data_IF_999956813554
#
_entry.id   IF_999956813554
#
_cell.length_a   1.000
_cell.length_b   1.000
_cell.length_c   1.000
_cell.angle_alpha   90.00
_cell.angle_beta   90.00
_cell.angle_gamma   90.00
#
_symmetry.space_group_name_H-M   'P 1'
#
loop_
_entity.id
_entity.type
_entity.pdbx_description
1 polymer ?
#
# COMPACT_ATOMS: atom_id res chain seq x y z
N UNK A 1 43.43 -16.44 31.44
CA UNK A 1 42.88 -16.57 30.11
C UNK A 1 41.21 -17.10 29.22
N UNK A 2 40.43 -16.27 29.63
CA UNK A 2 39.03 -16.49 29.33
C UNK A 2 38.65 -14.97 28.36
N UNK A 3 38.29 -15.32 27.08
CA UNK A 3 37.73 -13.97 25.98
C UNK A 3 36.51 -13.97 26.35
N UNK A 4 35.68 -13.50 26.64
CA UNK A 4 34.46 -13.72 26.00
C UNK A 4 33.85 -12.61 24.99
N UNK A 5 33.34 -13.29 24.09
CA UNK A 5 33.23 -12.23 23.10
C UNK A 5 31.34 -12.02 22.97
N UNK A 6 31.26 -10.86 22.86
CA UNK A 6 29.87 -10.36 22.70
C UNK A 6 29.49 -10.44 21.90
N UNK A 7 27.94 -11.11 21.69
CA UNK A 7 27.02 -11.60 20.22
C UNK A 7 26.85 -9.82 19.73
N UNK A 8 26.64 -9.35 19.08
CA UNK A 8 25.86 -8.07 18.53
C UNK A 8 24.83 -8.89 17.64
N UNK A 9 23.66 -8.28 18.17
CA UNK A 9 22.86 -9.06 17.19
C UNK A 9 22.04 -8.04 16.27
N UNK A 10 21.52 -8.08 15.44
CA UNK A 10 21.11 -7.57 14.31
C UNK A 10 20.04 -6.06 14.48
N UNK A 11 20.16 -4.72 14.37
CA UNK A 11 18.95 -3.70 14.57
C UNK A 11 18.12 -3.99 13.61
N UNK A 12 17.20 -4.29 14.30
CA UNK A 12 15.49 -4.05 13.55
C UNK A 12 15.47 -2.52 13.25
N UNK A 13 15.09 -2.63 12.06
CA UNK A 13 14.56 -0.83 11.14
C UNK A 13 13.34 -0.64 11.73
N UNK A 14 13.63 0.75 12.45
CA UNK A 14 12.33 1.83 12.93
C UNK A 14 11.32 1.90 11.64
N UNK A 15 9.79 2.43 12.41
CA UNK A 15 9.14 3.00 11.80
C UNK A 15 9.04 3.89 10.81
N UNK A 16 8.83 3.82 9.95
CA UNK A 16 9.30 5.02 8.46
C UNK A 16 10.21 5.76 8.17
N UNK A 17 11.06 4.79 7.47
CA UNK A 17 12.23 5.85 6.23
C UNK A 17 11.60 4.97 5.09
N UNK A 18 10.74 6.52 4.43
CA UNK A 18 10.45 5.97 3.41
C UNK A 18 12.16 6.24 2.42
N UNK A 19 12.28 5.23 2.31
CA UNK A 19 13.54 5.09 1.30
C UNK A 19 13.18 5.19 0.09
N UNK A 20 13.52 6.48 -0.28
CA UNK A 20 13.34 6.98 -1.73
C UNK A 20 14.58 7.00 -2.22
N UNK A 21 15.34 5.69 -2.42
CA UNK A 21 16.70 5.28 -3.08
C UNK A 21 16.60 4.62 -4.46
N UNK A 22 16.16 6.11 -5.46
CA UNK A 22 16.33 5.44 -6.50
C UNK A 22 15.98 7.20 -7.28
N UNK A 23 15.56 7.99 -7.19
CA UNK A 23 14.97 9.27 -7.36
C UNK A 23 16.52 10.14 -7.95
N UNK A 24 17.47 9.55 -8.60
CA UNK A 24 18.72 10.48 -9.39
C UNK A 24 17.93 11.15 -9.92
N UNK A 25 17.79 12.15 -9.67
CA UNK A 25 17.20 13.24 -10.26
C UNK A 25 18.12 14.56 -10.91
N UNK A 26 19.14 13.94 -12.32
CA UNK A 26 19.92 14.21 -13.46
C UNK A 26 18.69 15.43 -14.02
N UNK A 27 19.20 16.88 -13.28
CA UNK A 27 18.93 18.07 -13.42
C UNK A 27 19.37 18.43 -15.10
N UNK A 28 18.89 18.68 -16.42
CA UNK A 28 19.52 19.09 -17.68
C UNK A 28 18.49 20.32 -17.78
N UNK A 29 19.35 21.29 -17.44
CA UNK A 29 19.35 22.81 -17.54
C UNK A 29 19.21 22.65 -19.13
N UNK A 30 18.00 23.31 -20.35
CA UNK A 30 17.94 23.52 -21.44
C UNK A 30 17.51 24.67 -21.59
N UNK A 31 17.40 26.20 -21.79
CA UNK A 31 16.73 27.13 -22.12
C UNK A 31 16.32 27.46 -23.48
N UNK A 32 15.03 27.55 -23.26
CA UNK A 32 14.10 27.89 -24.43
C UNK A 32 14.25 29.57 -24.49
N UNK A 33 14.78 30.26 -25.77
CA UNK A 33 14.69 31.55 -26.42
C UNK A 33 13.64 31.78 -26.97
N UNK A 34 13.11 33.18 -26.82
CA UNK A 34 12.78 33.81 -27.88
C UNK A 34 11.14 33.43 -28.61
N UNK A 35 9.91 34.40 -28.33
CA UNK A 35 9.69 35.04 -29.86
C UNK A 35 8.18 35.25 -29.81
N UNK A 36 7.90 36.61 -30.19
CA UNK A 36 6.41 36.53 -30.91
C UNK A 36 5.27 36.82 -30.86
N UNK A 37 4.20 37.74 -30.67
CA UNK A 37 2.75 37.51 -30.85
C UNK A 37 2.04 37.07 -31.88
N UNK A 38 0.88 36.69 -31.41
CA UNK A 38 -0.29 36.27 -32.61
C UNK A 38 -1.44 36.62 -32.20
N UNK A 39 -2.47 37.57 -32.80
CA UNK A 39 -3.72 38.38 -32.10
C UNK A 39 -4.79 36.83 -31.88
N UNK A 40 -5.79 37.44 -30.99
CA UNK A 40 -6.56 36.53 -30.52
C UNK A 40 -7.72 36.32 -31.41
N UNK A 41 -8.19 35.23 -31.01
CA UNK A 41 -9.66 34.67 -31.58
C UNK A 41 -10.75 34.88 -31.30
N UNK A 42 -11.74 34.98 -31.86
CA UNK A 42 -13.29 35.61 -31.27
C UNK A 42 -13.95 34.95 -30.83
N UNK A 43 -15.08 35.33 -29.71
CA UNK A 43 -15.63 34.49 -28.31
C UNK A 43 -16.49 33.33 -28.64
N UNK A 44 -15.88 31.97 -28.11
CA UNK A 44 -16.37 31.02 -27.89
C UNK A 44 -18.40 31.45 -26.83
N UNK A 45 -19.19 30.78 -27.50
CA UNK A 45 -20.15 30.66 -27.06
C UNK A 45 -20.02 29.95 -25.57
N UNK A 46 -20.59 30.19 -24.55
CA UNK A 46 -20.57 29.17 -23.63
C UNK A 46 -21.68 28.15 -23.33
N UNK A 47 -21.45 27.17 -23.96
CA UNK A 47 -22.01 25.53 -23.60
C UNK A 47 -21.88 25.34 -22.27
N UNK A 48 -23.08 25.22 -21.56
CA UNK A 48 -23.83 25.39 -20.74
C UNK A 48 -22.99 23.69 -20.50
N UNK A 49 -22.31 22.90 -19.84
CA UNK A 49 -21.81 21.80 -19.55
C UNK A 49 -23.12 21.10 -18.44
N UNK A 50 -23.68 20.42 -18.91
CA UNK A 50 -24.37 19.65 -17.72
C UNK A 50 -23.83 18.92 -16.94
N UNK A 51 -23.81 19.41 -15.51
CA UNK A 51 -23.02 18.64 -14.21
C UNK A 51 -24.10 16.98 -14.19
N UNK A 52 -23.45 16.46 -14.44
CA UNK A 52 -24.45 14.99 -14.33
C UNK A 52 -24.49 13.49 -15.09
N UNK A 53 -23.13 13.70 -15.74
CA UNK A 53 -22.43 12.18 -16.49
C UNK A 53 -21.71 11.54 -15.36
N UNK A 54 -22.22 10.74 -14.30
CA UNK A 54 -21.55 9.85 -13.35
C UNK A 54 -20.74 8.79 -13.90
N UNK A 55 -20.05 9.38 -14.15
CA UNK A 55 -18.67 7.88 -14.57
C UNK A 55 -19.11 6.82 -13.84
N UNK A 56 -19.75 5.76 -15.30
CA UNK A 56 -19.39 4.37 -14.56
C UNK A 56 -18.51 3.64 -13.50
N UNK A 57 -18.82 2.85 -12.50
CA UNK A 57 -17.55 2.78 -11.57
C UNK A 57 -16.78 1.68 -12.99
N UNK A 58 -15.78 2.31 -12.81
CA UNK A 58 -14.32 2.12 -13.58
C UNK A 58 -14.41 0.15 -13.92
N UNK A 59 -14.88 0.02 -14.75
CA UNK A 59 -15.13 -1.46 -14.96
C UNK A 59 -13.86 -2.25 -14.65
N UNK A 60 -13.25 -3.29 -13.98
CA UNK A 60 -11.86 -3.68 -14.10
C UNK A 60 -11.90 -4.51 -15.53
N UNK A 61 -10.21 -4.74 -16.25
CA UNK A 61 -10.36 -5.23 -17.32
C UNK A 61 -10.51 -6.78 -17.32
N UNK A 62 -10.19 -7.34 -17.99
CA UNK A 62 -10.60 -9.06 -17.73
C UNK A 62 -9.07 -9.80 -17.42
N UNK A 63 -8.76 -10.41 -16.27
CA UNK A 63 -7.79 -10.87 -16.05
C UNK A 63 -6.56 -11.00 -16.76
N UNK A 64 -7.10 -11.77 -18.11
CA UNK A 64 -6.42 -12.43 -19.28
C UNK A 64 -5.54 -11.47 -20.10
N UNK A 65 -6.99 -10.16 -20.22
CA UNK A 65 -6.58 -9.01 -20.82
C UNK A 65 -5.30 -8.68 -20.74
N UNK A 66 -5.46 -7.85 -18.91
CA UNK A 66 -4.19 -7.58 -18.07
C UNK A 66 -2.87 -7.91 -18.74
N UNK A 67 -2.59 -9.39 -18.72
CA UNK A 67 -2.18 -10.20 -18.68
C UNK A 67 -1.18 -10.31 -20.37
N UNK A 68 -2.25 -9.87 -21.21
CA UNK A 68 -1.99 -9.70 -22.33
C UNK A 68 -1.41 -8.68 -23.75
N UNK A 69 -2.06 -7.52 -22.49
CA UNK A 69 -2.22 -6.03 -23.26
C UNK A 69 -0.98 -5.55 -22.08
N UNK A 70 -0.28 -6.12 -21.30
CA UNK A 70 0.69 -5.12 -20.61
C UNK A 70 2.06 -5.42 -21.46
N UNK A 71 2.93 -4.34 -20.96
CA UNK A 71 4.12 -4.54 -21.82
C UNK A 71 4.86 -4.74 -20.19
N UNK A 72 5.35 -6.02 -20.02
CA UNK A 72 5.40 -6.26 -19.06
C UNK A 72 7.07 -6.42 -18.38
N UNK A 73 8.09 -6.37 -19.90
CA UNK A 73 9.03 -6.38 -20.07
C UNK A 73 9.31 -5.09 -20.41
N UNK A 74 8.75 -4.15 -20.15
CA UNK A 74 9.47 -2.49 -19.93
C UNK A 74 9.13 -2.17 -18.80
N UNK A 75 8.63 -2.52 -17.71
CA UNK A 75 8.18 -2.30 -16.10
C UNK A 75 9.24 -2.89 -15.38
N UNK A 76 9.70 -1.39 -14.29
CA UNK A 76 10.95 -1.96 -13.30
C UNK A 76 10.34 -2.36 -12.22
N UNK A 77 10.92 -3.51 -12.12
CA UNK A 77 10.84 -4.14 -10.44
C UNK A 77 11.16 -4.18 -9.47
N UNK A 78 11.60 -4.97 -8.35
CA UNK A 78 12.88 -4.69 -7.52
C UNK A 78 14.02 -5.48 -7.74
N UNK A 79 14.03 -6.65 -9.01
CA UNK A 79 14.71 -7.47 -9.73
C UNK A 79 15.36 -7.09 -11.15
N UNK A 80 15.13 -6.29 -11.60
CA UNK A 80 14.86 -5.48 -12.83
C UNK A 80 13.63 -5.14 -13.78
N UNK A 81 13.22 -6.18 -14.72
CA UNK A 81 12.32 -5.73 -15.13
C UNK A 81 11.11 -7.01 -14.94
N UNK A 82 9.58 -6.82 -15.56
CA UNK A 82 8.70 -7.53 -15.49
C UNK A 82 8.25 -8.58 -16.14
N UNK A 83 9.72 -8.94 -16.92
CA UNK A 83 9.78 -10.19 -17.98
C UNK A 83 9.08 -11.62 -17.28
N UNK A 84 9.32 -11.67 -15.97
CA UNK A 84 8.71 -12.97 -14.98
C UNK A 84 7.24 -13.08 -14.93
N UNK A 85 6.91 -12.03 -14.71
CA UNK A 85 5.69 -11.35 -13.83
C UNK A 85 4.51 -12.58 -14.44
N UNK A 86 4.06 -12.03 -16.13
CA UNK A 86 2.86 -13.02 -16.87
C UNK A 86 2.70 -14.38 -16.16
N UNK A 87 3.94 -15.10 -16.33
CA UNK A 87 3.83 -16.92 -15.78
C UNK A 87 3.63 -16.61 -14.13
N UNK A 88 4.21 -15.92 -13.94
CA UNK A 88 3.76 -15.87 -12.32
C UNK A 88 2.42 -15.74 -11.73
N UNK A 89 1.79 -14.80 -12.55
CA UNK A 89 0.70 -14.57 -12.15
C UNK A 89 -0.48 -15.27 -12.83
N UNK A 90 -0.49 -15.86 -13.92
CA UNK A 90 -1.03 -16.66 -14.59
C UNK A 90 -1.37 -18.13 -13.88
N UNK A 91 -0.23 -18.88 -12.69
CA UNK A 91 -0.42 -19.55 -12.08
C UNK A 91 -0.92 -19.02 -10.66
N UNK A 92 -1.46 -18.07 -10.44
CA UNK A 92 -2.34 -18.12 -9.53
C UNK A 92 -3.73 -18.73 -9.52
N UNK A 93 -4.20 -18.62 -10.55
CA UNK A 93 -5.39 -19.69 -10.63
C UNK A 93 -4.89 -21.25 -11.51
N UNK A 94 -3.65 -21.58 -11.18
CA UNK A 94 -3.58 -22.97 -11.09
C UNK A 94 -4.34 -23.84 -10.13
N UNK A 95 -4.97 -24.83 -10.85
CA UNK A 95 -5.84 -25.92 -9.87
C UNK A 95 -4.97 -26.35 -8.51
N UNK A 96 -3.60 -26.39 -8.34
CA UNK A 96 -2.79 -27.07 -7.19
C UNK A 96 -2.84 -25.74 -6.44
N UNK A 97 -2.80 -25.89 -5.32
CA UNK A 97 -3.05 -24.90 -4.60
C UNK A 97 -1.70 -24.46 -3.69
N UNK A 98 -0.99 -26.02 -4.17
CA UNK A 98 0.65 -25.14 -3.59
C UNK A 98 1.51 -24.73 -4.56
N UNK A 99 0.76 -24.55 -5.74
CA UNK A 99 1.05 -23.78 -6.64
C UNK A 99 0.90 -22.51 -6.54
N UNK A 100 -0.47 -22.11 -6.37
CA UNK A 100 -0.73 -20.47 -6.39
C UNK A 100 -0.21 -20.32 -5.42
N UNK A 101 0.35 -20.89 -4.22
CA UNK A 101 0.99 -20.05 -3.08
C UNK A 101 2.01 -19.56 -3.45
N UNK A 102 2.86 -20.19 -4.18
CA UNK A 102 4.11 -20.33 -4.53
C UNK A 102 4.12 -19.28 -5.85
N UNK A 103 3.38 -19.16 -6.80
CA UNK A 103 2.94 -17.72 -7.28
C UNK A 103 2.78 -16.53 -6.91
N UNK A 104 1.88 -16.30 -5.86
CA UNK A 104 1.91 -15.47 -5.03
C UNK A 104 2.74 -14.94 -4.39
N UNK A 105 3.42 -16.05 -3.80
CA UNK A 105 4.95 -15.34 -3.23
C UNK A 105 5.95 -14.48 -4.45
N UNK A 106 6.05 -15.64 -5.19
CA UNK A 106 7.07 -15.17 -6.27
C UNK A 106 6.65 -13.88 -6.59
N UNK A 107 5.02 -13.76 -7.48
CA UNK A 107 4.89 -12.30 -7.96
C UNK A 107 5.12 -11.14 -7.00
N UNK A 108 4.46 -11.24 -5.95
CA UNK A 108 4.29 -10.58 -5.06
C UNK A 108 5.36 -9.85 -4.57
N UNK A 109 7.06 -10.39 -4.29
CA UNK A 109 8.36 -10.62 -3.91
C UNK A 109 8.44 -9.58 -4.78
N UNK A 110 8.64 -9.73 -6.46
CA UNK A 110 9.42 -9.28 -7.60
C UNK A 110 8.52 -7.55 -7.43
N UNK A 111 7.18 -7.41 -7.34
CA UNK A 111 6.90 -5.92 -7.07
C UNK A 111 7.15 -5.05 -6.17
N UNK A 112 7.29 -5.48 -4.76
CA UNK A 112 7.18 -5.53 -3.64
C UNK A 112 8.54 -4.99 -2.34
N UNK A 113 8.64 -4.16 -2.14
CA UNK A 113 10.39 -4.04 -1.36
C UNK A 113 10.02 -2.74 -0.59
N UNK A 114 11.04 -2.61 0.59
CA UNK A 114 10.91 -1.70 1.59
C UNK A 114 9.44 -0.47 1.30
N UNK A 115 8.39 -0.90 1.22
CA UNK A 115 7.42 -0.01 0.97
C UNK A 115 7.68 1.06 -0.25
N UNK A 116 8.43 0.88 -1.23
CA UNK A 116 8.19 1.08 -2.37
C UNK A 116 7.45 0.56 -3.56
N UNK A 117 6.69 1.09 -3.95
CA UNK A 117 5.93 1.51 -5.33
C UNK A 117 6.56 1.15 -6.64
N UNK A 118 6.94 0.11 -7.35
CA UNK A 118 7.40 0.13 -8.97
C UNK A 118 6.82 -0.09 -9.63
N UNK A 119 7.08 0.35 -10.91
CA UNK A 119 5.76 0.71 -12.24
C UNK A 119 5.13 -0.86 -12.52
N UNK A 120 6.03 -1.77 -12.07
CA UNK A 120 5.47 -3.21 -12.32
C UNK A 120 3.69 -3.76 -11.06
N UNK A 121 4.29 -2.92 -9.76
CA UNK A 121 2.82 -2.99 -8.98
C UNK A 121 1.77 -2.29 -8.98
N UNK A 122 1.72 -1.33 -10.51
CA UNK A 122 0.29 -0.76 -10.61
C UNK A 122 -0.59 -1.75 -11.90
N UNK A 123 0.31 -2.69 -12.43
CA UNK A 123 -0.67 -3.52 -13.33
C UNK A 123 -0.59 -5.06 -12.55
N UNK A 124 0.25 -5.36 -11.55
CA UNK A 124 0.02 -6.21 -11.00
C UNK A 124 -1.35 -6.06 -9.79
N UNK A 125 -1.35 -4.86 -9.07
CA UNK A 125 -2.71 -4.27 -8.08
C UNK A 125 -4.00 -4.78 -8.73
N UNK A 126 -4.15 -4.28 -10.37
CA UNK A 126 -4.97 -4.20 -11.16
C UNK A 126 -5.86 -6.20 -11.37
N UNK A 127 -4.22 -6.69 -11.54
CA UNK A 127 -4.39 -8.09 -11.90
C UNK A 127 -5.09 -8.99 -10.57
N UNK A 128 -4.57 -8.50 -9.59
CA UNK A 128 -5.23 -9.15 -8.26
C UNK A 128 -6.26 -8.58 -8.03
N UNK A 129 -6.75 -7.40 -8.56
CA UNK A 129 -8.30 -7.07 -7.91
C UNK A 129 -9.15 -7.92 -8.85
N UNK A 130 -8.73 -7.81 -10.46
CA UNK A 130 -9.75 -8.86 -10.90
C UNK A 130 -9.62 -10.31 -10.90
N UNK A 131 -8.86 -11.07 -9.99
CA UNK A 131 -9.05 -12.58 -9.96
C UNK A 131 -9.35 -12.15 -8.19
N UNK A 132 -9.43 -11.58 -7.38
CA UNK A 132 -9.98 -12.00 -6.46
C UNK A 132 -11.63 -12.29 -6.09
N UNK A 133 -12.71 -12.36 -7.40
CA UNK A 133 -13.62 -12.99 -7.19
C UNK A 133 -13.80 -14.56 -8.04
N UNK A 134 -12.71 -14.73 -8.46
CA UNK A 134 -12.05 -15.95 -9.14
C UNK A 134 -12.53 -17.34 -8.27
N UNK A 135 -12.69 -18.21 -8.88
CA UNK A 135 -13.50 -19.34 -7.88
C UNK A 135 -12.10 -20.11 -7.49
N UNK A 136 -10.95 -20.21 -8.61
CA UNK A 136 -9.32 -20.64 -7.93
C UNK A 136 -8.78 -19.54 -6.83
N UNK A 137 -9.47 -18.47 -6.93
CA UNK A 137 -8.83 -17.90 -5.61
C UNK A 137 -9.76 -17.45 -4.51
N UNK A 138 -10.94 -17.94 -4.45
CA UNK A 138 -11.77 -17.61 -3.63
C UNK A 138 -12.18 -19.13 -2.79
N UNK A 139 -11.71 -20.43 -4.14
CA UNK A 139 -11.76 -21.89 -2.95
C UNK A 139 -11.03 -21.35 -1.70
N UNK A 140 -11.55 -21.76 -0.55
CA UNK A 140 -10.94 -21.91 0.74
C UNK A 140 -9.83 -22.99 0.60
N UNK A 141 -8.71 -23.32 0.32
CA UNK A 141 -8.31 -24.16 -0.11
C UNK A 141 -6.79 -24.15 1.78
N UNK A 142 -7.81 -25.04 2.75
CA UNK A 142 -7.01 -24.98 3.69
C UNK A 142 -6.26 -26.43 3.43
N UNK A 143 -5.06 -25.98 2.61
CA UNK A 143 -4.32 -27.37 2.38
C UNK A 143 -3.51 -28.06 3.63
N UNK A 144 -4.25 -28.95 3.63
CA UNK A 144 -3.68 -29.51 5.46
C UNK A 144 -2.44 -30.66 5.09
N UNK A 145 -1.21 -29.63 5.16
CA UNK A 145 -0.07 -30.75 5.18
C UNK A 145 0.17 -30.55 6.87
N UNK A 146 0.20 -31.54 6.79
CA UNK A 146 0.53 -32.27 8.67
C UNK A 146 1.68 -31.85 8.72
N UNK A 147 2.54 -30.53 9.51
CA UNK A 147 3.37 -29.96 10.25
C UNK A 147 3.87 -28.62 9.59
N UNK A 148 2.89 -28.06 8.45
CA UNK A 148 3.10 -26.84 8.40
C UNK A 148 1.85 -25.62 9.23
N UNK A 149 2.28 -24.84 9.46
CA UNK A 149 0.92 -23.75 10.00
C UNK A 149 -0.40 -23.31 9.29
N UNK A 150 -1.16 -23.16 9.53
CA UNK A 150 -2.33 -23.67 8.80
C UNK A 150 -1.87 -22.45 7.10
N UNK A 151 -2.28 -22.85 6.23
CA UNK A 151 -1.81 -21.98 4.95
C UNK A 151 -2.74 -20.66 5.08
N UNK A 152 -2.71 -19.52 5.15
CA UNK A 152 -3.52 -18.54 4.80
C UNK A 152 -4.33 -19.25 3.66
N UNK A 153 -5.58 -18.45 3.39
CA UNK A 153 -6.70 -18.74 2.48
C UNK A 153 -5.26 -17.97 0.94
N UNK A 154 -5.30 -18.35 0.13
CA UNK A 154 -4.61 -17.34 -0.88
C UNK A 154 -5.33 -16.01 -0.52
N UNK A 155 -6.90 -16.03 -1.28
CA UNK A 155 -7.21 -14.66 -0.52
C UNK A 155 -7.25 -13.75 -0.08
N UNK A 156 -7.19 -14.00 1.45
CA UNK A 156 -6.61 -13.15 2.71
C UNK A 156 -5.12 -12.56 2.21
N UNK A 157 -4.12 -13.47 1.41
CA UNK A 157 -2.58 -13.10 1.04
C UNK A 157 -2.81 -11.93 -0.03
N UNK A 158 -3.74 -12.24 -0.80
CA UNK A 158 -3.98 -11.00 -1.83
C UNK A 158 -4.55 -9.43 -1.58
N UNK A 159 -5.50 -9.56 -0.62
CA UNK A 159 -6.17 -8.74 0.26
C UNK A 159 -5.17 -8.12 0.98
N UNK A 160 -4.14 -8.92 1.94
CA UNK A 160 -2.93 -8.19 3.22
C UNK A 160 -2.23 -7.67 1.72
N UNK A 161 -2.03 -8.47 0.93
CA UNK A 161 -0.74 -7.48 -0.36
C UNK A 161 -1.31 -5.81 -0.70
N UNK A 162 -2.44 -6.23 -1.08
CA UNK A 162 -2.84 -5.36 -1.51
C UNK A 162 -3.33 -3.62 -1.11
N UNK A 163 -3.52 -4.09 0.53
CA UNK A 163 -4.03 -3.18 1.50
C UNK A 163 -2.85 -2.67 2.07
N UNK A 164 -1.29 -3.54 2.06
CA UNK A 164 -0.08 -3.33 2.78
C UNK A 164 0.39 -2.24 1.05
N UNK A 165 -0.12 -2.59 0.27
CA UNK A 165 0.82 -1.67 -1.27
C UNK A 165 -0.11 -0.08 -1.21
N UNK A 166 -1.86 -0.40 -0.97
CA UNK A 166 -2.38 0.61 -0.84
C UNK A 166 -1.80 1.92 0.37
N UNK A 167 -1.80 1.32 1.57
CA UNK A 167 -1.16 1.80 2.56
C UNK A 167 0.27 2.55 2.39
N UNK A 168 1.11 1.87 1.81
CA UNK A 168 2.75 2.38 1.09
C UNK A 168 2.16 3.78 -0.20
N UNK A 169 0.85 3.80 -0.28
CA UNK A 169 0.49 4.69 -1.27
C UNK A 169 -0.47 6.12 -0.80
N UNK A 170 -0.35 5.66 0.73
CA UNK A 170 -1.91 6.44 1.45
C UNK A 170 -1.36 8.15 1.57
N UNK A 171 -2.65 8.96 2.05
CA UNK A 171 -2.43 10.37 1.91
C UNK A 171 -1.05 10.56 2.97
N UNK A 172 -0.98 10.06 3.86
CA UNK A 172 0.25 9.88 4.86
C UNK A 172 1.71 9.64 4.34
N UNK A 173 1.53 8.76 3.63
CA UNK A 173 2.61 8.36 2.95
C UNK A 173 2.99 9.53 1.89
N UNK A 174 2.40 9.83 1.17
CA UNK A 174 2.46 10.89 0.26
C UNK A 174 3.09 12.27 0.69
N UNK A 175 2.64 12.58 1.97
CA UNK A 175 2.18 14.24 2.82
C UNK A 175 4.08 13.84 3.41
N UNK A 176 4.53 12.57 4.24
CA UNK A 176 6.36 12.41 4.28
C UNK A 176 6.75 12.49 3.25
N UNK A 177 6.48 12.03 2.20
CA UNK A 177 7.37 11.95 0.44
C UNK A 177 7.84 13.91 0.11
N UNK A 178 6.07 14.78 0.24
CA UNK A 178 6.10 16.04 0.05
C UNK A 178 6.86 16.79 1.12
N UNK A 179 7.03 16.62 2.51
CA UNK A 179 8.19 16.73 3.62
C UNK A 179 9.17 16.87 3.04
N UNK A 180 9.90 15.66 2.79
CA UNK A 180 11.26 15.39 2.23
C UNK A 180 11.93 15.82 0.99
N UNK A 181 10.85 15.18 0.43
CA UNK A 181 11.47 15.57 -1.57
C UNK A 181 11.05 16.58 -2.07
N UNK A 182 9.89 17.31 -1.88
CA UNK A 182 9.12 18.47 -1.71
C UNK A 182 8.25 18.59 -2.73
N UNK A 183 7.45 19.55 -2.79
CA UNK A 183 5.83 19.63 -3.63
C UNK A 183 5.29 18.66 -4.57
N UNK A 184 6.69 18.15 -5.36
CA UNK A 184 6.14 18.06 -6.65
C UNK A 184 6.43 16.45 -6.37
N UNK A 185 6.68 15.81 -5.00
CA UNK A 185 7.33 14.53 -5.00
C UNK A 185 6.04 13.54 -6.14
N UNK A 186 4.69 13.52 -5.92
CA UNK A 186 3.53 12.97 -6.45
C UNK A 186 4.00 12.87 -8.36
N UNK A 187 4.19 14.14 -8.71
CA UNK A 187 4.73 13.98 -10.50
C UNK A 187 6.13 13.49 -10.45
N UNK A 188 6.87 13.40 -9.53
CA UNK A 188 8.19 12.78 -9.58
C UNK A 188 8.01 11.40 -9.47
N UNK A 189 7.26 11.26 -8.27
CA UNK A 189 6.84 9.45 -8.15
C UNK A 189 5.40 8.67 -9.44
N UNK A 190 5.77 8.85 -10.75
CA UNK A 190 4.82 8.50 -11.54
C UNK A 190 3.63 7.38 -10.86
N UNK A 191 4.27 6.13 -10.33
CA UNK A 191 3.85 5.00 -9.55
C UNK A 191 3.20 5.12 -8.77
N UNK A 192 3.34 6.15 -7.82
CA UNK A 192 2.52 6.40 -6.36
C UNK A 192 1.56 6.76 -6.72
N UNK A 193 1.31 7.99 -8.20
CA UNK A 193 -0.03 8.43 -8.30
C UNK A 193 -1.15 7.67 -8.85
N UNK A 194 -0.11 7.10 -9.99
CA UNK A 194 -0.89 5.75 -10.89
C UNK A 194 -1.51 4.78 -9.81
N UNK A 195 -0.89 4.63 -8.76
CA UNK A 195 -1.73 3.41 -8.06
C UNK A 195 -2.72 4.47 -7.20
N UNK A 196 -2.88 5.32 -6.75
CA UNK A 196 -3.73 5.86 -6.33
C UNK A 196 -5.08 6.60 -7.53
N UNK A 197 -5.03 6.63 -8.49
CA UNK A 197 -5.42 6.85 -9.59
C UNK A 197 -6.55 5.62 -9.90
N UNK A 198 -6.13 4.69 -9.26
CA UNK A 198 -6.68 3.35 -9.48
C UNK A 198 -7.47 2.67 -7.85
N UNK A 199 -7.28 3.47 -7.29
CA UNK A 199 -7.76 3.26 -5.88
C UNK A 199 -9.60 3.32 -6.03
N UNK A 200 -10.08 3.65 -7.05
CA UNK A 200 -12.18 3.22 -7.15
C UNK A 200 -12.20 2.35 -8.18
N UNK A 201 -11.44 1.51 -8.86
CA UNK A 201 -11.53 0.16 -9.23
C UNK A 201 -11.01 -0.90 -8.46
N UNK A 202 -9.79 -0.84 -7.68
CA UNK A 202 -9.31 -1.77 -6.49
C UNK A 202 -10.25 -1.54 -5.63
N UNK A 203 -10.91 -0.99 -5.04
CA UNK A 203 -12.24 -0.84 -3.86
C UNK A 203 -13.06 -1.29 -4.17
N UNK A 204 -13.44 -0.78 -5.64
CA UNK A 204 -14.73 -1.94 -6.49
C UNK A 204 -14.38 -3.45 -6.44
N UNK A 205 -13.42 -4.17 -6.46
CA UNK A 205 -12.94 -4.70 -6.25
C UNK A 205 -13.36 -5.76 -4.86
N UNK A 206 -12.51 -5.21 -3.96
CA UNK A 206 -12.55 -5.79 -2.71
C UNK A 206 -14.03 -5.17 -2.02
N UNK A 207 -14.78 -4.57 -2.14
CA UNK A 207 -15.97 -3.85 -1.39
C UNK A 207 -16.45 -5.28 -1.11
N UNK A 208 -17.16 -6.13 -2.09
CA UNK A 208 -17.93 -7.13 -1.69
C UNK A 208 -17.33 -8.28 -1.01
N UNK A 209 -16.11 -8.09 -0.89
CA UNK A 209 -15.65 -9.21 0.26
C UNK A 209 -15.53 -8.93 1.59
N UNK A 210 -16.16 -7.61 2.01
CA UNK A 210 -16.26 -6.99 3.32
C UNK A 210 -17.66 -7.81 4.49
N UNK A 211 -18.36 -7.94 3.16
CA UNK A 211 -19.44 -9.15 3.94
C UNK A 211 -18.84 -10.87 3.81
N UNK A 212 -18.11 -10.94 3.54
CA UNK A 212 -17.47 -12.18 2.91
C UNK A 212 -18.05 -13.49 3.99
N UNK A 213 -18.23 -15.00 4.23
CA UNK A 213 -18.31 -15.75 5.52
C UNK A 213 -16.82 -16.08 6.34
N UNK A 214 -15.96 -16.02 6.04
CA UNK A 214 -14.91 -15.86 6.26
C UNK A 214 -14.44 -14.81 7.59
N UNK A 215 -14.08 -14.97 8.52
CA UNK A 215 -14.00 -13.55 9.28
C UNK A 215 -12.31 -12.82 8.88
N UNK A 216 -11.05 -13.80 7.86
CA UNK A 216 -10.29 -13.60 8.30
C UNK A 216 -10.20 -12.50 6.77
N UNK A 217 -11.06 -13.26 5.55
CA UNK A 217 -11.19 -12.75 4.33
C UNK A 217 -12.37 -10.92 4.40
N UNK A 218 -13.00 -10.97 5.48
CA UNK A 218 -13.35 -10.12 5.98
C UNK A 218 -12.73 -8.79 6.49
N UNK A 219 -11.84 -9.07 7.47
CA UNK A 219 -10.85 -8.18 8.24
C UNK A 219 -9.83 -7.47 6.93
N UNK A 220 -9.52 -8.66 6.22
CA UNK A 220 -8.25 -8.32 5.31
C UNK A 220 -8.69 -7.44 4.18
N UNK A 221 -10.15 -7.84 3.55
CA UNK A 221 -11.25 -7.03 2.57
C UNK A 221 -11.21 -5.21 3.56
N UNK A 222 -11.45 -5.27 5.00
CA UNK A 222 -11.35 -4.26 5.46
C UNK A 222 -10.33 -3.39 5.29
N UNK A 223 -9.07 -4.20 5.64
CA UNK A 223 -7.98 -3.49 5.87
C UNK A 223 -7.47 -2.73 4.62
N UNK A 224 -7.50 -3.19 3.42
CA UNK A 224 -7.31 -2.91 2.39
C UNK A 224 -7.97 -1.95 1.68
N UNK A 225 -9.40 -1.64 1.98
CA UNK A 225 -10.22 -0.68 2.24
C UNK A 225 -10.36 0.24 2.55
N UNK A 226 -9.88 0.51 3.18
CA UNK A 226 -9.08 1.64 4.39
C UNK A 226 -8.73 2.82 3.53
N UNK A 227 -6.87 2.30 3.14
CA UNK A 227 -6.46 3.64 2.73
C UNK A 227 -7.02 3.74 1.21
N UNK A 228 -7.52 2.72 0.32
CA UNK A 228 -8.38 2.78 -1.28
C UNK A 228 -9.54 4.17 -1.00
N UNK A 229 -10.00 3.82 0.16
CA UNK A 229 -11.22 5.11 0.18
C UNK A 229 -10.77 5.86 0.75
N UNK A 230 -9.31 6.38 0.57
CA UNK A 230 -8.89 8.25 0.83
C UNK A 230 -9.19 8.74 -0.64
N UNK A 231 -9.35 8.26 -1.63
CA UNK A 231 -9.75 8.52 -2.63
C UNK A 231 -10.87 9.24 -2.98
N UNK A 232 -11.40 10.61 -3.06
CA UNK A 232 -12.28 11.43 -2.95
C UNK A 232 -13.94 11.05 -3.48
N UNK A 233 -13.84 10.31 -4.89
CA UNK A 233 -14.38 9.76 -4.99
C UNK A 233 -15.27 8.61 -4.24
N UNK A 234 -14.31 8.21 -2.78
CA UNK A 234 -14.71 6.97 -2.19
C UNK A 234 -15.05 7.29 -0.76
N UNK A 235 -15.13 8.48 -0.68
CA UNK A 235 -15.23 9.22 0.95
C UNK A 235 -16.65 8.90 1.37
N UNK A 236 -17.69 8.64 0.82
CA UNK A 236 -19.05 8.53 1.04
C UNK A 236 -19.22 7.26 1.13
N UNK A 237 -18.30 5.99 1.13
CA UNK A 237 -18.09 4.84 1.59
C UNK A 237 -17.74 5.19 3.17
N UNK A 238 -16.72 5.71 3.92
CA UNK A 238 -16.10 5.93 5.06
C UNK A 238 -17.15 5.39 6.05
N UNK A 239 -18.70 5.47 6.20
CA UNK A 239 -19.45 5.00 6.99
C UNK A 239 -19.80 3.84 7.17
N UNK A 240 -20.22 2.98 5.64
CA UNK A 240 -19.88 1.20 5.58
C UNK A 240 -18.54 0.78 5.98
N UNK A 241 -17.62 1.02 5.75
CA UNK A 241 -16.28 1.02 6.52
C UNK A 241 -16.02 0.69 8.32
N UNK A 242 -16.52 2.08 8.69
CA UNK A 242 -16.65 1.95 10.34
C UNK A 242 -17.77 1.18 10.69
N UNK A 243 -18.82 1.08 10.22
CA UNK A 243 -19.55 -0.44 10.71
C UNK A 243 -19.08 -1.13 10.72
N UNK A 244 -18.38 -1.82 9.31
CA UNK A 244 -17.47 -3.23 9.35
C UNK A 244 -16.18 -3.28 10.32
N UNK A 245 -15.69 -2.23 10.89
CA UNK A 245 -14.73 -2.35 11.67
C UNK A 245 -14.82 -2.30 13.50
N UNK A 246 -16.16 -1.76 13.17
CA UNK A 246 -16.75 -2.14 15.00
C UNK A 246 -17.55 -3.26 15.14
N UNK A 247 -17.82 -4.25 13.82
CA UNK A 247 -18.42 -5.65 13.54
C UNK A 247 -17.14 -6.84 13.86
N UNK A 248 -15.68 -6.42 13.64
CA UNK A 248 -14.28 -7.00 13.04
C UNK A 248 -13.78 -6.89 14.35
N UNK A 249 -13.47 -5.85 14.82
CA UNK A 249 -12.61 -5.56 15.65
C UNK A 249 -13.10 -6.30 16.68
N UNK A 250 -13.72 -6.77 17.39
CA UNK A 250 -14.32 -7.83 18.55
C UNK A 250 -13.47 -9.41 18.13
N UNK A 251 -13.24 -9.35 17.06
CA UNK A 251 -12.33 -11.00 16.55
C UNK A 251 -10.93 -11.26 16.12
N UNK A 252 -10.54 -10.37 15.60
CA UNK A 252 -9.20 -10.00 14.47
C UNK A 252 -8.01 -9.99 16.01
N UNK A 253 -7.09 -10.66 15.71
CA UNK A 253 -6.05 -10.97 16.70
C UNK A 253 -4.90 -10.59 15.97
N UNK A 254 -4.85 -10.11 15.40
CA UNK A 254 -3.56 -9.32 14.14
C UNK A 254 -3.68 -7.73 14.47
N UNK A 255 -2.74 -7.49 15.89
CA UNK A 255 -2.32 -6.58 16.32
C UNK A 255 -2.23 -5.36 14.76
N UNK A 256 -1.12 -5.93 13.82
CA UNK A 256 -0.84 -4.45 13.24
C UNK A 256 -1.97 -4.15 12.27
N UNK A 257 -2.55 -5.22 11.75
CA UNK A 257 -4.41 -4.73 10.89
C UNK A 257 -5.20 -3.66 11.93
N UNK A 258 -5.32 -4.56 13.00
CA UNK A 258 -6.58 -3.49 14.69
C UNK A 258 -5.72 -2.26 14.06
N UNK A 259 -4.79 -1.62 14.80
CA UNK A 259 -3.95 -0.34 14.53
C UNK A 259 -3.97 0.12 13.59
N UNK A 260 -3.59 -0.47 12.11
CA UNK A 260 -4.31 0.19 10.91
C UNK A 260 -5.69 0.92 10.80
N UNK A 261 -6.75 -0.12 11.35
CA UNK A 261 -7.65 0.46 11.43
C UNK A 261 -8.24 1.37 12.32
N UNK A 262 -7.81 1.44 13.63
CA UNK A 262 -8.10 2.43 14.77
C UNK A 262 -7.35 3.61 14.29
N UNK A 263 -6.39 4.09 13.65
CA UNK A 263 -5.59 4.93 13.36
C UNK A 263 -6.54 5.66 12.15
N UNK A 264 -6.91 5.29 11.50
CA UNK A 264 -7.65 5.11 10.47
C UNK A 264 -9.33 5.82 11.00
N UNK A 265 -10.06 5.43 11.97
CA UNK A 265 -11.40 5.49 12.44
C UNK A 265 -10.91 7.05 13.32
N UNK A 266 -10.10 6.91 13.91
CA UNK A 266 -9.40 8.45 14.85
C UNK A 266 -9.54 9.66 13.41
N UNK A 267 -8.67 9.34 12.77
CA UNK A 267 -8.19 9.98 11.26
C UNK A 267 -9.82 10.54 10.82
N UNK A 268 -10.51 9.65 10.59
CA UNK A 268 -11.94 10.18 10.18
C UNK A 268 -12.92 10.98 11.21
N UNK A 269 -12.45 11.20 12.73
CA UNK A 269 -13.28 11.78 14.05
C UNK A 269 -14.00 10.64 14.05
N UNK A 270 -13.74 9.19 14.25
CA UNK A 270 -14.66 8.36 15.05
C UNK A 270 -14.28 8.30 16.13
N UNK A 271 -14.76 7.97 17.55
CA UNK A 271 -14.33 7.62 18.49
C UNK A 271 -14.06 5.99 18.41
N UNK A 272 -12.95 5.72 19.03
CA UNK A 272 -12.29 3.94 19.39
C UNK A 272 -12.28 3.55 20.40
N UNK A 273 -12.60 4.38 21.88
CA UNK A 273 -12.31 4.02 22.89
C UNK A 273 -13.10 2.43 23.03
N UNK A 274 -13.87 2.26 22.77
CA UNK A 274 -15.03 0.92 22.90
C UNK A 274 -14.64 -0.07 21.78
N UNK A 275 -13.41 0.10 20.91
CA UNK A 275 -12.80 -0.96 20.39
C UNK A 275 -11.53 -1.19 20.40
N UNK A 276 -10.96 -0.54 20.94
CA UNK A 276 -9.35 -0.74 21.94
C UNK A 276 -9.87 -1.76 22.77
N UNK A 277 -8.61 -3.05 22.38
CA UNK A 277 -8.24 -4.27 23.28
C UNK A 277 -7.23 -3.68 24.72
N UNK A 278 -7.27 -4.74 25.61
CA UNK A 278 -5.83 -4.09 26.70
C UNK A 278 -4.27 -4.34 25.90
N UNK A 279 -4.48 -5.37 24.48
CA UNK A 279 -3.25 -5.34 24.25
C UNK A 279 -2.58 -4.15 23.12
N UNK A 280 -3.98 -3.37 22.36
CA UNK A 280 -3.82 -2.12 21.74
C UNK A 280 -4.00 -0.92 22.64
N UNK A 281 -4.20 -1.03 23.73
CA UNK A 281 -3.58 -0.15 25.10
C UNK A 281 -1.83 0.06 25.47
N UNK A 282 -1.71 -1.28 25.68
CA UNK A 282 -0.56 -1.62 26.12
C UNK A 282 0.91 -1.03 24.87
N UNK A 283 0.09 -1.56 23.93
CA UNK A 283 1.02 -0.80 22.10
C UNK A 283 1.53 0.05 22.07
N UNK A 284 0.29 1.06 22.26
CA UNK A 284 0.22 2.74 22.34
C UNK A 284 1.17 2.97 22.88
N UNK A 285 0.86 2.94 24.58
CA UNK A 285 1.80 3.25 25.80
C UNK A 285 3.26 2.93 25.51
N UNK A 286 3.41 1.88 25.17
CA UNK A 286 4.62 1.47 24.45
C UNK A 286 5.65 2.05 23.51
N UNK A 287 4.93 2.77 22.26
CA UNK A 287 4.96 3.77 21.77
C UNK A 287 5.22 5.08 21.94
N UNK A 288 4.32 5.35 22.79
CA UNK A 288 4.52 6.84 23.10
C UNK A 288 5.87 6.96 24.30
N UNK A 289 6.22 5.43 25.11
CA UNK A 289 7.51 5.60 25.84
C UNK A 289 8.71 5.50 24.66
N UNK A 290 9.02 4.90 23.82
CA UNK A 290 9.83 4.89 22.91
C UNK A 290 10.14 6.24 22.12
N UNK A 291 8.59 6.81 21.60
CA UNK A 291 8.71 8.37 20.99
C UNK A 291 9.57 9.27 21.74
N UNK A 292 8.97 8.89 23.45
CA UNK A 292 9.59 10.48 24.01
C UNK A 292 10.90 9.90 24.74
N UNK A 293 11.49 8.84 24.61
CA UNK A 293 12.69 8.18 24.81
C UNK A 293 13.53 9.14 23.58
N UNK A 294 12.96 8.72 22.40
CA UNK A 294 14.28 9.09 21.03
C UNK A 294 13.93 10.91 21.08
N UNK A 295 12.95 11.36 21.13
CA UNK A 295 12.68 12.84 21.36
C UNK A 295 14.08 13.15 22.59
N UNK A 296 13.50 12.54 23.88
CA UNK A 296 14.75 12.96 25.09
C UNK A 296 16.28 13.13 24.83
N UNK A 297 16.64 11.78 23.69
CA UNK A 297 18.26 11.38 23.17
C UNK A 297 18.19 12.36 21.59
N UNK A 298 17.36 13.32 21.21
CA UNK A 298 17.92 14.18 20.30
C UNK A 298 17.96 15.23 20.83
N UNK A 299 16.96 15.94 22.31
CA UNK A 299 16.94 17.01 22.50
C UNK A 299 18.37 17.09 23.31
N UNK A 300 18.68 16.13 24.01
CA UNK A 300 20.38 15.43 24.95
C UNK A 300 21.30 16.10 23.88
N UNK A 301 21.26 15.91 22.65
CA UNK A 301 22.73 15.89 21.69
C UNK A 301 23.67 16.82 21.77
N UNK A 302 23.32 18.43 22.64
CA UNK A 302 23.26 19.87 21.70
C UNK A 302 24.40 19.79 22.78
N UNK A 303 24.76 19.33 23.77
CA UNK A 303 26.29 19.30 24.49
C UNK A 303 27.50 18.49 24.11
N UNK A 304 28.19 18.02 23.09
CA UNK A 304 29.52 17.34 22.62
C UNK A 304 30.12 18.49 22.37
N UNK A 305 31.02 19.04 23.19
CA UNK A 305 31.88 19.71 23.15
C UNK A 305 32.90 18.68 22.66
N UNK A 306 33.25 18.96 21.12
CA UNK A 306 33.98 18.21 20.35
C UNK A 306 35.34 19.04 21.13
N UNK A 307 36.02 18.50 22.19
CA UNK A 307 37.76 18.95 22.49
C UNK A 307 38.20 18.65 21.05
N UNK A 308 39.08 19.57 19.92
CA UNK A 308 39.82 19.21 19.18
C UNK A 308 41.00 18.52 19.80
N UNK A 309 41.28 17.27 19.36
CA UNK A 309 42.53 15.99 19.59
C UNK A 309 44.04 17.50 19.59
N UNK A 310 44.32 17.80 20.38
CA UNK A 310 46.08 18.11 20.77
C UNK A 310 46.53 17.41 19.70
N UNK A 311 47.40 18.00 18.35
CA UNK A 311 48.53 17.91 17.27
C UNK A 311 49.79 17.65 18.05
#
# INVERSE_FOLDING_TARGET
>A
MSTTAARTGPTLPGPGSICCETASCHADGTTPGAGSATPYPPPVTKNRRQPGQHRHPAELPHHQTLLDCTDWASLATVRGTGESLPAALARLLDPDPVVRGTAARDALREVTHQNTIYEATVPVALYVAAVLGHPAVSAGDFGHDAGMPPNHPLLVRLLDWLGSTAHDADDECVAVGERHCGADFLQECREIRAFRDLRPALFSAVRPLLGHDDPDVRHAALVAAIPLSEHPDLVSHRGELVDHARRSQATSTDRHNRNRVLDALKAWGYDTDSLENAADIAAREQQARRMAERAYRAGSGTGGHCEDPPF
#
